data_IF_769330790506
#
_entry.id   IF_769330790506
#
_cell.length_a   1.000
_cell.length_b   1.000
_cell.length_c   1.000
_cell.angle_alpha   90.00
_cell.angle_beta   90.00
_cell.angle_gamma   90.00
#
_symmetry.space_group_name_H-M   'P 1'
#
loop_
_entity.id
_entity.type
_entity.pdbx_description
1 polymer ?
#
# COMPACT_ATOMS: atom_id res chain seq x y z
N UNK A 1 6.96 13.35 -7.17
CA UNK A 1 4.99 13.52 -7.87
C UNK A 1 5.56 12.75 -9.11
N UNK A 2 6.10 12.50 -9.59
CA UNK A 2 6.22 11.88 -11.34
C UNK A 2 5.71 10.34 -11.52
N UNK A 3 6.30 9.64 -9.86
CA UNK A 3 5.97 8.19 -9.74
C UNK A 3 4.92 7.92 -9.56
N UNK A 4 4.36 6.50 -10.35
CA UNK A 4 2.99 5.97 -9.77
C UNK A 4 2.62 6.02 -8.55
N UNK A 5 3.30 5.41 -7.61
CA UNK A 5 3.07 5.08 -6.23
C UNK A 5 3.13 6.85 -5.10
N UNK A 6 4.38 7.16 -5.80
CA UNK A 6 4.44 8.55 -4.48
C UNK A 6 3.16 9.48 -5.19
N UNK A 7 2.69 9.53 -6.19
CA UNK A 7 1.69 10.35 -6.88
C UNK A 7 0.63 10.44 -6.10
N UNK A 8 -0.21 8.91 -6.49
CA UNK A 8 -1.20 8.34 -5.65
C UNK A 8 -1.19 8.97 -4.22
N UNK A 9 -0.43 8.90 -3.43
CA UNK A 9 -0.15 9.12 -2.33
C UNK A 9 -0.12 10.58 -2.04
N UNK A 10 0.35 10.82 -3.02
CA UNK A 10 0.26 12.89 -2.45
C UNK A 10 -1.20 13.18 -2.71
N UNK A 11 -1.95 12.02 -3.59
CA UNK A 11 -3.49 12.95 -3.80
C UNK A 11 -4.32 12.31 -2.72
N UNK A 12 -3.96 10.76 -2.20
CA UNK A 12 -4.46 9.90 -1.61
C UNK A 12 -4.33 10.84 0.54
N UNK A 13 -3.47 11.10 0.64
CA UNK A 13 -3.07 11.87 1.76
C UNK A 13 -3.97 12.51 2.44
N UNK A 14 -4.53 12.41 2.97
CA UNK A 14 -5.34 13.44 4.26
C UNK A 14 -4.65 14.38 5.56
N UNK A 15 -3.51 13.76 5.82
CA UNK A 15 -2.32 15.00 6.58
C UNK A 15 -1.88 16.08 5.57
N UNK A 16 -1.23 16.75 6.20
CA UNK A 16 -0.60 17.84 6.07
C UNK A 16 0.94 17.27 5.27
N UNK A 17 1.29 17.26 3.73
CA UNK A 17 2.47 17.08 3.22
C UNK A 17 3.26 18.76 3.47
N UNK A 18 4.33 17.87 4.06
CA UNK A 18 5.30 18.89 4.12
C UNK A 18 6.83 18.76 3.37
N UNK A 19 7.11 17.64 2.68
CA UNK A 19 8.08 17.14 2.16
C UNK A 19 8.05 16.35 1.11
N UNK A 20 8.41 16.59 -0.09
CA UNK A 20 8.32 15.79 -1.24
C UNK A 20 9.92 15.68 -1.82
N UNK A 21 10.10 14.33 -2.42
CA UNK A 21 11.74 14.43 -3.03
C UNK A 21 11.27 13.27 -3.89
N UNK A 22 12.12 13.56 -5.15
CA UNK A 22 12.45 12.50 -6.52
C UNK A 22 13.50 13.19 -7.44
N UNK A 23 13.58 12.75 -8.55
CA UNK A 23 14.95 13.13 -8.69
C UNK A 23 15.40 13.95 -9.77
N UNK A 24 13.89 14.77 -9.66
CA UNK A 24 14.40 16.42 -10.28
C UNK A 24 14.64 17.08 -8.87
N UNK A 25 14.02 16.93 -7.46
CA UNK A 25 14.47 17.74 -6.10
C UNK A 25 14.03 16.95 -5.28
N UNK A 26 14.18 18.41 -4.44
CA UNK A 26 13.89 18.58 -3.11
C UNK A 26 12.72 19.68 -2.59
N UNK A 27 11.55 19.65 -2.37
CA UNK A 27 10.45 20.20 -2.08
C UNK A 27 10.04 20.07 -0.86
N UNK A 28 10.27 21.33 -0.33
CA UNK A 28 9.94 21.27 1.57
C UNK A 28 9.34 22.75 2.09
N UNK A 29 8.06 22.70 2.47
CA UNK A 29 7.27 23.52 3.19
C UNK A 29 6.86 23.14 4.65
N UNK A 30 7.44 24.12 5.59
CA UNK A 30 6.63 23.75 6.91
C UNK A 30 5.75 23.77 7.65
N UNK A 31 5.07 24.48 6.69
CA UNK A 31 3.65 25.09 6.71
C UNK A 31 2.40 24.23 5.97
N UNK A 32 3.06 23.35 5.29
CA UNK A 32 2.49 22.38 4.12
C UNK A 32 2.35 22.91 2.90
N UNK A 33 2.23 21.49 2.37
CA UNK A 33 2.20 21.75 0.55
C UNK A 33 1.17 21.96 0.10
N UNK A 34 0.58 22.62 -0.95
CA UNK A 34 -1.19 22.56 -0.95
C UNK A 34 -1.23 21.55 -2.08
N UNK A 35 -2.31 20.70 -1.49
CA UNK A 35 -3.01 19.82 -1.63
C UNK A 35 -3.60 19.66 -3.66
N UNK A 36 -3.74 20.86 -3.69
CA UNK A 36 -4.52 21.55 -5.00
C UNK A 36 -3.37 21.23 -6.23
N UNK A 37 -2.02 21.95 -6.03
CA UNK A 37 -0.95 21.79 -6.58
C UNK A 37 -0.35 20.69 -6.76
N UNK A 38 -0.27 19.93 -5.93
CA UNK A 38 -0.14 18.66 -5.58
C UNK A 38 -0.43 17.33 -6.61
N UNK A 39 -2.14 17.48 -6.26
CA UNK A 39 -2.43 17.10 -7.16
C UNK A 39 -2.76 17.39 -8.92
N UNK A 40 -2.66 18.82 -9.15
CA UNK A 40 -2.27 19.19 -10.49
C UNK A 40 -0.99 18.69 -11.05
N UNK A 41 0.54 18.72 -10.41
CA UNK A 41 1.64 17.63 -10.43
C UNK A 41 1.07 16.45 -10.74
N UNK A 42 0.94 15.75 -10.08
CA UNK A 42 0.60 14.50 -10.75
C UNK A 42 -0.30 14.06 -11.84
N UNK A 43 -1.25 14.76 -11.71
CA UNK A 43 -1.98 14.87 -13.06
C UNK A 43 -0.94 14.87 -14.49
N UNK A 44 -0.50 16.58 -14.77
CA UNK A 44 0.23 16.60 -15.85
C UNK A 44 1.38 15.78 -15.70
N UNK A 45 1.87 14.81 -14.58
CA UNK A 45 3.27 13.83 -14.67
C UNK A 45 1.86 12.50 -15.36
N UNK A 46 0.41 12.27 -15.58
CA UNK A 46 0.09 11.34 -16.11
C UNK A 46 -0.31 11.02 -17.40
N UNK A 47 -0.14 12.70 -17.97
CA UNK A 47 -0.59 12.96 -19.37
C UNK A 47 0.71 13.16 -19.83
N UNK A 48 1.87 12.42 -19.58
CA UNK A 48 3.36 12.94 -19.92
C UNK A 48 3.90 14.32 -20.30
N UNK A 49 3.59 15.13 -19.60
CA UNK A 49 4.42 16.24 -18.93
C UNK A 49 5.10 15.87 -17.89
N UNK A 50 6.63 16.21 -18.08
CA UNK A 50 7.63 16.17 -16.99
C UNK A 50 7.14 17.22 -15.46
N UNK A 51 6.38 16.82 -14.55
CA UNK A 51 6.28 17.46 -13.68
C UNK A 51 6.53 16.54 -12.26
N UNK A 52 7.50 16.90 -11.60
CA UNK A 52 8.35 16.45 -10.73
C UNK A 52 8.22 17.41 -9.66
N UNK A 53 9.08 17.28 -8.27
CA UNK A 53 8.63 18.57 -7.22
C UNK A 53 9.18 19.72 -7.91
N UNK A 54 10.48 19.67 -9.17
CA UNK A 54 10.57 21.44 -9.17
C UNK A 54 9.64 22.02 -9.98
N UNK A 55 8.16 21.14 -10.87
CA UNK A 55 7.40 22.25 -11.14
C UNK A 55 6.29 22.29 -10.05
N UNK A 56 6.63 22.76 -9.37
CA UNK A 56 5.74 23.24 -8.16
C UNK A 56 5.49 24.56 -7.83
N UNK A 57 4.71 25.54 -7.49
CA UNK A 57 4.71 26.77 -8.10
C UNK A 57 5.27 27.67 -7.17
N UNK A 58 6.14 28.38 -7.14
CA UNK A 58 6.88 28.87 -6.26
C UNK A 58 6.40 30.17 -5.44
N UNK A 59 5.76 31.00 -5.78
CA UNK A 59 4.36 31.59 -5.35
C UNK A 59 3.35 30.74 -4.01
N UNK A 60 3.09 29.74 -4.43
CA UNK A 60 2.52 29.00 -3.46
C UNK A 60 3.47 27.89 -2.17
N UNK A 61 4.58 28.40 -2.25
CA UNK A 61 5.49 28.37 -1.32
C UNK A 61 5.21 29.41 0.27
N UNK A 62 4.94 28.50 1.58
CA UNK A 62 5.29 30.14 2.43
C UNK A 62 6.77 30.92 2.18
N UNK A 63 6.63 31.60 3.42
CA UNK A 63 8.09 32.71 3.35
C UNK A 63 9.22 31.41 3.58
N UNK A 64 8.80 30.43 4.38
CA UNK A 64 9.62 29.01 4.69
C UNK A 64 10.12 28.35 3.68
N UNK A 65 9.21 27.64 3.09
CA UNK A 65 9.81 26.99 2.13
C UNK A 65 10.45 27.12 0.66
N UNK A 66 10.63 26.16 0.46
CA UNK A 66 11.67 26.12 -0.37
C UNK A 66 11.65 25.07 -1.43
N UNK A 67 12.48 24.56 -3.05
CA UNK A 67 12.52 24.36 -3.74
C UNK A 67 13.95 24.25 -4.03
N UNK A 68 14.79 22.86 -4.22
CA UNK A 68 16.27 22.43 -4.25
C UNK A 68 16.50 21.93 -5.25
N UNK A 69 16.83 21.91 -6.61
CA UNK A 69 16.72 20.93 -8.09
C UNK A 69 17.68 19.90 -7.22
N UNK A 70 18.45 18.35 -7.84
CA UNK A 70 18.80 17.52 -7.99
C UNK A 70 20.12 18.17 -9.13
N UNK A 71 19.84 18.78 -9.71
CA UNK A 71 21.12 19.22 -10.37
C UNK A 71 22.16 20.41 -9.55
N UNK A 72 23.37 20.72 -10.50
CA UNK A 72 24.14 20.98 -9.51
C UNK A 72 24.48 22.67 -9.77
N UNK A 73 23.93 23.25 -8.59
CA UNK A 73 23.73 24.47 -8.51
C UNK A 73 24.13 25.24 -7.03
N UNK A 74 24.27 26.68 -7.04
CA UNK A 74 24.32 27.09 -5.65
C UNK A 74 23.54 28.08 -5.72
N UNK A 75 23.10 27.53 -4.30
CA UNK A 75 21.32 28.34 -4.14
C UNK A 75 21.72 29.04 -2.36
N UNK A 76 20.24 29.64 -2.38
CA UNK A 76 20.02 30.84 -1.49
C UNK A 76 18.75 29.50 -1.00
N UNK A 77 18.59 29.09 0.71
CA UNK A 77 17.82 29.19 1.22
C UNK A 77 16.64 30.51 1.66
N UNK A 78 15.78 30.23 1.97
CA UNK A 78 15.06 31.58 2.54
C UNK A 78 15.31 32.10 3.56
N UNK A 79 16.27 31.09 4.41
CA UNK A 79 16.39 31.66 5.94
C UNK A 79 17.77 32.26 5.72
N UNK A 80 18.70 32.47 4.58
CA UNK A 80 20.55 32.96 3.80
C UNK A 80 21.01 31.66 3.53
N UNK A 81 20.88 30.52 4.47
CA UNK A 81 21.41 29.16 4.49
C UNK A 81 22.08 29.04 3.02
N UNK A 82 23.22 29.26 2.15
CA UNK A 82 23.49 28.76 1.08
C UNK A 82 24.12 27.77 0.74
N UNK A 83 23.31 26.91 -0.11
CA UNK A 83 23.95 25.87 -0.77
C UNK A 83 24.84 25.43 -1.91
N UNK A 84 26.04 25.28 -1.73
CA UNK A 84 26.99 24.81 -2.47
C UNK A 84 26.87 24.35 -3.56
N UNK A 85 26.32 23.22 -3.72
CA UNK A 85 25.67 22.33 -4.75
C UNK A 85 24.74 21.29 -4.24
N UNK A 86 23.66 21.73 -4.90
CA UNK A 86 22.34 21.52 -4.85
C UNK A 86 21.89 19.98 -5.24
N UNK A 87 22.89 19.25 -6.08
CA UNK A 87 22.76 17.61 -6.16
C UNK A 87 23.48 17.09 -5.06
N UNK A 88 24.28 17.21 -4.80
CA UNK A 88 24.96 17.11 -3.35
C UNK A 88 24.01 17.11 -2.21
N UNK A 89 23.49 18.19 -1.90
CA UNK A 89 22.17 18.37 -0.91
C UNK A 89 20.86 17.44 -0.92
N UNK A 90 20.76 17.29 -2.60
CA UNK A 90 19.84 16.31 -2.59
C UNK A 90 19.82 14.85 -1.96
N UNK A 91 21.03 14.54 -2.33
CA UNK A 91 21.57 12.65 -2.26
C UNK A 91 21.83 12.99 -0.58
N UNK A 92 22.21 13.78 0.20
CA UNK A 92 22.54 14.00 1.66
C UNK A 92 21.64 14.37 2.39
N UNK A 93 20.33 14.86 2.09
CA UNK A 93 19.06 15.91 2.87
C UNK A 93 18.80 14.98 3.64
N UNK A 94 18.65 13.70 3.58
CA UNK A 94 18.07 12.85 5.24
C UNK A 94 18.97 12.91 6.13
N UNK A 95 20.08 12.73 6.22
CA UNK A 95 21.13 12.58 7.19
C UNK A 95 22.56 13.52 7.23
N UNK A 96 21.97 14.99 6.38
CA UNK A 96 22.93 15.94 6.64
C UNK A 96 21.97 16.68 8.52
N UNK A 97 23.06 16.62 8.95
CA UNK A 97 22.55 17.44 10.64
C UNK A 97 21.68 18.51 10.61
N UNK A 98 22.29 19.73 9.10
CA UNK A 98 21.77 20.67 9.08
C UNK A 98 19.90 20.81 8.82
N UNK A 99 20.27 20.00 8.42
CA UNK A 99 18.15 19.29 7.75
C UNK A 99 17.39 19.58 9.11
N UNK A 100 17.96 18.83 10.05
CA UNK A 100 17.56 18.23 11.65
C UNK A 100 16.36 19.56 11.85
N UNK A 101 16.96 21.04 11.72
CA UNK A 101 16.19 22.48 11.97
C UNK A 101 15.05 22.47 11.16
N UNK A 102 14.84 22.06 9.75
CA UNK A 102 13.41 22.19 9.05
C UNK A 102 13.17 20.91 9.16
N UNK A 103 13.13 19.73 9.49
CA UNK A 103 12.55 18.53 9.42
C UNK A 103 11.87 18.81 11.07
N UNK A 104 12.16 19.31 11.74
CA UNK A 104 11.78 19.56 13.17
C UNK A 104 10.53 20.38 13.25
N UNK A 105 10.86 21.56 12.26
CA UNK A 105 10.10 22.74 12.28
C UNK A 105 8.64 22.21 11.69
N UNK A 106 8.94 21.51 10.66
CA UNK A 106 7.21 21.13 9.81
C UNK A 106 6.92 19.88 10.53
N UNK A 107 7.54 19.65 11.94
CA UNK A 107 6.46 18.18 12.54
C UNK A 107 6.53 17.10 11.89
N UNK A 108 7.16 16.18 11.12
CA UNK A 108 7.39 15.21 10.34
C UNK A 108 7.36 14.29 11.49
N UNK A 109 6.17 13.85 11.06
CA UNK A 109 5.31 11.91 11.80
C UNK A 109 5.63 10.95 11.32
N UNK A 110 5.80 10.89 10.06
CA UNK A 110 5.78 9.99 8.88
C UNK A 110 6.21 9.64 7.69
N UNK A 111 6.72 8.79 7.36
CA UNK A 111 7.62 8.91 6.44
C UNK A 111 6.80 7.43 5.55
N UNK A 112 7.27 7.88 4.75
CA UNK A 112 5.99 6.97 3.25
C UNK A 112 7.25 7.14 2.31
N UNK A 113 8.08 6.40 1.83
CA UNK A 113 9.07 6.06 1.14
C UNK A 113 8.60 4.97 -0.16
N UNK A 114 8.18 5.95 -1.41
CA UNK A 114 7.08 5.18 -2.33
C UNK A 114 8.08 5.35 -3.44
N UNK A 115 9.29 5.02 -3.57
CA UNK A 115 10.45 5.03 -4.47
C UNK A 115 11.89 4.58 -4.08
N UNK A 116 12.66 4.61 -4.88
CA UNK A 116 14.26 4.38 -4.42
C UNK A 116 14.71 5.80 -4.66
N UNK A 117 15.42 6.16 -3.25
CA UNK A 117 16.27 7.02 -3.57
C UNK A 117 17.63 6.16 -3.47
N UNK A 118 18.58 6.69 -4.32
CA UNK A 118 20.06 6.30 -4.72
C UNK A 118 20.60 6.44 -3.22
N UNK A 119 20.89 5.45 -2.63
CA UNK A 119 21.72 5.13 -1.17
C UNK A 119 20.72 4.63 -0.40
N UNK A 120 19.39 5.23 -0.34
CA UNK A 120 18.45 4.89 0.46
C UNK A 120 19.45 4.91 2.46
N UNK A 121 18.19 4.51 3.12
CA UNK A 121 19.02 4.12 4.41
C UNK A 121 19.32 2.89 4.72
N UNK A 122 20.68 2.78 5.17
CA UNK A 122 21.31 2.09 5.37
C UNK A 122 21.59 1.32 6.94
N UNK A 123 21.82 0.56 7.12
CA UNK A 123 22.72 -0.08 8.62
C UNK A 123 23.43 1.65 8.98
N UNK A 124 24.34 1.68 7.96
CA UNK A 124 25.37 2.73 8.06
C UNK A 124 25.10 3.94 8.11
N UNK A 125 23.67 4.48 7.80
CA UNK A 125 23.16 5.89 7.82
C UNK A 125 21.92 6.17 8.41
N UNK A 126 21.33 4.86 8.87
CA UNK A 126 20.25 4.87 10.11
C UNK A 126 20.28 6.02 11.16
N UNK A 127 21.70 6.15 12.06
CA UNK A 127 21.58 6.78 12.66
C UNK A 127 21.64 8.25 12.65
N UNK A 128 22.08 8.45 11.48
CA UNK A 128 22.15 9.91 10.92
C UNK A 128 20.58 10.14 10.99
N UNK A 129 19.80 9.43 10.02
CA UNK A 129 18.73 9.40 9.81
C UNK A 129 18.06 9.79 11.00
N UNK A 130 17.78 8.89 12.16
CA UNK A 130 17.06 9.43 13.18
C UNK A 130 17.08 10.41 14.02
N UNK A 131 18.65 10.70 13.93
CA UNK A 131 19.40 12.19 14.64
C UNK A 131 18.18 13.16 13.66
N UNK A 132 18.34 13.23 12.50
CA UNK A 132 17.18 14.62 11.72
C UNK A 132 16.03 14.27 12.03
N UNK A 133 15.12 13.20 11.75
CA UNK A 133 13.65 12.33 11.87
C UNK A 133 13.44 12.11 13.58
N UNK A 134 13.58 12.59 14.62
CA UNK A 134 13.76 12.27 15.37
C UNK A 134 11.84 12.52 16.35
N UNK A 135 11.13 12.92 15.91
CA UNK A 135 9.77 12.96 15.87
C UNK A 135 8.91 12.50 15.21
N UNK A 136 9.69 11.23 14.52
CA UNK A 136 8.85 10.53 13.51
C UNK A 136 8.34 9.24 14.26
N UNK A 137 6.85 8.82 14.00
CA UNK A 137 6.46 7.77 15.03
C UNK A 137 5.70 6.69 13.71
N UNK A 138 5.82 7.05 12.72
CA UNK A 138 5.85 6.06 11.65
C UNK A 138 6.60 5.65 10.21
N UNK A 139 7.05 4.90 10.08
CA UNK A 139 7.70 4.42 8.64
C UNK A 139 6.20 3.56 7.62
N UNK A 140 6.03 3.54 6.68
CA UNK A 140 5.44 2.70 5.79
C UNK A 140 5.81 2.85 4.41
N UNK A 141 6.25 1.56 4.41
CA UNK A 141 7.12 1.48 2.99
C UNK A 141 6.34 0.61 1.90
N UNK A 142 5.86 2.10 1.40
CA UNK A 142 4.84 1.54 -0.41
C UNK A 142 6.22 1.15 -0.99
N UNK A 143 7.56 1.21 -1.06
CA UNK A 143 8.68 0.50 -2.06
C UNK A 143 9.82 0.10 -1.29
N UNK A 144 10.09 -1.11 -1.30
CA UNK A 144 11.10 -1.71 -0.50
C UNK A 144 12.10 -1.89 -0.68
N UNK A 145 12.69 -0.56 -1.27
CA UNK A 145 14.27 -0.19 -1.71
C UNK A 145 14.81 1.22 -0.84
N UNK A 146 14.13 1.21 -0.23
CA UNK A 146 14.19 2.25 0.58
C UNK A 146 15.21 2.48 2.06
N UNK A 147 14.62 1.35 2.95
CA UNK A 147 15.27 1.11 3.74
C UNK A 147 15.56 -0.40 3.46
N UNK A 148 17.08 -0.66 4.19
CA UNK A 148 17.71 -2.25 4.12
C UNK A 148 17.35 -3.02 5.54
N UNK A 149 17.37 -4.31 5.64
CA UNK A 149 17.18 -4.69 6.84
C UNK A 149 17.83 -4.76 8.38
N UNK A 150 19.03 -4.26 7.74
CA UNK A 150 19.85 -3.69 9.35
C UNK A 150 19.71 -2.30 9.76
N UNK A 151 19.13 -1.19 8.76
CA UNK A 151 18.63 0.00 9.08
C UNK A 151 17.03 -0.68 10.19
N UNK A 152 15.96 -0.99 9.24
CA UNK A 152 14.89 -2.08 9.88
C UNK A 152 15.35 -1.97 11.41
N UNK A 153 16.10 -2.58 11.63
CA UNK A 153 16.69 -3.85 12.76
C UNK A 153 16.69 -2.60 14.16
N UNK A 154 17.74 -1.67 13.40
CA UNK A 154 18.05 -0.28 14.20
C UNK A 154 16.92 0.14 14.65
N UNK A 155 15.96 0.71 13.59
CA UNK A 155 15.21 1.58 14.46
C UNK A 155 14.19 0.68 14.82
N UNK A 156 14.15 -0.65 14.89
CA UNK A 156 13.17 -1.25 15.74
C UNK A 156 13.71 -1.60 17.50
N UNK A 157 14.67 -1.54 17.33
CA UNK A 157 15.69 -1.72 18.76
C UNK A 157 15.82 -0.32 19.64
N UNK A 158 16.38 0.57 18.71
CA UNK A 158 16.51 1.97 19.48
C UNK A 158 15.02 2.98 19.35
N UNK A 159 14.06 2.70 18.72
CA UNK A 159 13.21 3.37 18.65
C UNK A 159 11.80 2.82 18.85
N UNK A 160 10.76 3.80 19.35
CA UNK A 160 9.12 3.59 19.23
C UNK A 160 8.80 4.07 17.83
N UNK A 161 9.31 4.05 16.35
CA UNK A 161 8.90 3.77 15.35
C UNK A 161 8.14 2.75 14.95
N UNK A 162 6.99 3.12 14.47
CA UNK A 162 6.18 2.00 14.01
C UNK A 162 6.56 1.94 12.55
N UNK A 163 7.47 0.75 11.86
CA UNK A 163 7.90 0.65 10.78
C UNK A 163 7.34 -0.98 10.09
N UNK A 164 6.11 -0.66 9.47
CA UNK A 164 5.80 -1.31 8.75
C UNK A 164 6.14 -1.54 6.87
N UNK A 165 6.43 -2.81 6.49
CA UNK A 165 7.12 -2.86 5.57
C UNK A 165 6.83 -3.20 4.23
N UNK A 166 7.13 -3.47 2.82
CA UNK A 166 6.64 -3.17 1.62
C UNK A 166 5.35 -4.36 1.65
N UNK A 167 6.09 -5.69 2.02
CA UNK A 167 5.54 -6.88 2.32
C UNK A 167 3.91 -6.22 2.58
N UNK A 168 3.75 -6.14 3.27
CA UNK A 168 2.42 -5.57 4.12
C UNK A 168 1.59 -4.23 3.13
N UNK A 169 2.47 -2.89 3.42
CA UNK A 169 2.23 -1.71 3.07
C UNK A 169 1.63 -1.37 2.03
N UNK A 170 2.49 -2.32 0.47
CA UNK A 170 2.30 -2.25 -0.97
C UNK A 170 1.69 -2.73 -1.82
N UNK A 171 0.77 -3.75 -1.04
CA UNK A 171 -0.21 -4.91 -1.42
C UNK A 171 -1.11 -4.51 -2.74
N UNK A 172 -1.38 -3.48 -2.51
CA UNK A 172 -2.80 -2.17 -2.60
C UNK A 172 -2.61 -2.90 -4.27
N UNK A 173 -1.69 -1.84 -4.69
CA UNK A 173 -1.12 -2.36 -6.20
C UNK A 173 -1.40 -3.44 -7.00
N UNK A 174 -0.59 -4.62 -6.63
CA UNK A 174 -1.15 -5.97 -6.99
C UNK A 174 -2.31 -5.85 -7.24
N UNK A 175 -2.96 -6.15 -6.09
CA UNK A 175 -4.09 -6.60 -6.23
C UNK A 175 -5.43 -5.58 -6.68
N UNK A 176 -5.30 -4.04 -7.06
CA UNK A 176 -6.00 -3.46 -8.20
C UNK A 176 -5.60 -3.96 -9.28
N UNK A 177 -4.45 -4.15 -10.02
CA UNK A 177 -3.99 -4.67 -11.11
C UNK A 177 -5.07 -6.28 -11.66
N UNK A 178 -5.16 -6.96 -10.33
CA UNK A 178 -5.90 -8.20 -10.81
C UNK A 178 -7.22 -8.06 -10.44
N UNK A 179 -7.61 -7.04 -10.09
CA UNK A 179 -9.68 -6.85 -9.91
C UNK A 179 -9.62 -6.38 -10.75
N UNK A 180 -8.86 -5.29 -11.35
CA UNK A 180 -8.93 -4.18 -12.81
C UNK A 180 -8.91 -4.88 -14.00
N UNK A 181 -8.03 -5.02 -14.27
CA UNK A 181 -7.25 -6.05 -15.23
C UNK A 181 -7.61 -7.35 -15.73
N UNK A 182 -6.97 -8.00 -14.78
CA UNK A 182 -6.40 -9.53 -14.90
C UNK A 182 -7.46 -10.31 -15.37
N UNK A 183 -8.37 -10.20 -13.80
CA UNK A 183 -9.93 -11.11 -13.64
C UNK A 183 -11.11 -10.25 -14.76
N UNK A 184 -11.17 -9.24 -14.64
CA UNK A 184 -12.18 -9.07 -15.73
C UNK A 184 -11.75 -8.88 -17.45
N UNK A 185 -10.24 -9.35 -17.59
CA UNK A 185 -9.66 -9.82 -18.66
C UNK A 185 -10.04 -11.17 -19.02
N UNK A 186 -9.54 -12.28 -18.46
CA UNK A 186 -10.32 -13.40 -18.19
C UNK A 186 -11.85 -13.80 -18.45
N UNK A 187 -12.81 -12.68 -17.61
CA UNK A 187 -14.34 -12.87 -17.66
C UNK A 187 -14.63 -12.58 -18.74
N UNK A 188 -14.22 -11.42 -19.69
CA UNK A 188 -14.65 -10.62 -20.48
C UNK A 188 -14.15 -11.20 -21.98
N UNK A 189 -12.68 -11.32 -21.94
CA UNK A 189 -11.87 -11.70 -23.37
C UNK A 189 -12.12 -9.89 -23.80
N UNK A 190 -12.18 -9.80 -25.29
CA UNK A 190 -12.19 -8.59 -25.95
C UNK A 190 -13.24 -7.96 -25.86
N UNK A 191 -14.26 -8.27 -24.68
CA UNK A 191 -15.33 -6.82 -24.91
C UNK A 191 -15.12 -6.36 -23.36
N UNK A 192 -13.89 -6.32 -22.73
CA UNK A 192 -13.02 -5.63 -21.68
C UNK A 192 -13.64 -4.11 -21.72
N UNK A 193 -12.93 -3.71 -22.80
CA UNK A 193 -13.17 -2.37 -23.26
C UNK A 193 -14.11 -1.71 -23.37
N UNK A 194 -15.33 -2.58 -24.56
CA UNK A 194 -16.43 -1.80 -24.16
C UNK A 194 -17.19 -2.17 -23.11
N UNK A 195 -17.35 -3.04 -22.04
CA UNK A 195 -18.30 -3.35 -20.85
C UNK A 195 -17.37 -2.66 -19.59
N UNK A 196 -16.31 -2.10 -19.43
CA UNK A 196 -15.94 -1.64 -18.34
C UNK A 196 -15.22 -0.31 -18.94
N UNK A 197 -14.49 0.01 -20.12
CA UNK A 197 -13.75 1.11 -19.82
C UNK A 197 -14.19 2.13 -20.75
N UNK A 198 -15.25 1.97 -22.01
CA UNK A 198 -15.84 2.47 -22.66
C UNK A 198 -17.45 3.16 -21.64
N UNK A 199 -17.98 2.11 -20.58
CA UNK A 199 -18.69 2.26 -19.65
C UNK A 199 -18.61 3.39 -17.94
N UNK A 200 -18.74 4.30 -18.49
CA UNK A 200 -18.16 5.33 -17.10
C UNK A 200 -18.51 5.23 -15.86
N UNK A 201 -20.43 4.58 -15.61
CA UNK A 201 -20.64 3.87 -14.67
C UNK A 201 -19.86 2.78 -14.31
N UNK A 202 -19.88 1.99 -15.32
CA UNK A 202 -19.50 0.36 -14.29
C UNK A 202 -17.97 0.64 -14.48
N UNK A 203 -16.94 1.50 -14.80
CA UNK A 203 -15.87 1.76 -14.88
C UNK A 203 -15.58 2.41 -13.49
N UNK A 204 -16.19 3.48 -13.12
CA UNK A 204 -16.02 4.25 -11.90
C UNK A 204 -17.08 3.30 -10.38
N UNK A 205 -17.69 2.26 -10.60
CA UNK A 205 -18.52 1.84 -10.05
C UNK A 205 -17.01 0.59 -9.54
N UNK A 206 -16.40 0.35 -10.38
CA UNK A 206 -14.90 -0.86 -10.22
C UNK A 206 -14.68 -0.21 -9.34
N UNK A 207 -14.02 0.60 -9.62
CA UNK A 207 -12.88 1.75 -9.10
C UNK A 207 -13.13 1.74 -7.84
N UNK A 208 -14.70 2.57 -7.21
CA UNK A 208 -14.60 2.50 -6.23
C UNK A 208 -15.09 1.30 -4.89
N UNK A 209 -15.31 0.43 -5.48
CA UNK A 209 -15.02 -0.84 -4.96
C UNK A 209 -13.98 -1.42 -4.78
N UNK A 210 -13.00 -1.47 -5.53
CA UNK A 210 -11.57 -2.36 -5.58
C UNK A 210 -10.87 -1.43 -4.53
N UNK A 211 -10.96 0.02 -4.56
CA UNK A 211 -10.53 0.82 -3.37
C UNK A 211 -10.96 0.38 -2.10
N UNK A 212 -12.34 0.49 -2.25
CA UNK A 212 -13.37 -0.22 -0.35
C UNK A 212 -12.47 -1.58 -0.22
N UNK A 213 -12.08 -2.67 -1.35
CA UNK A 213 -11.60 -3.65 -0.93
C UNK A 213 -10.37 -3.45 -0.34
N UNK A 214 -9.05 -2.67 -0.86
CA UNK A 214 -8.27 -2.35 -0.65
C UNK A 214 -8.03 -1.47 0.87
N UNK A 215 -8.70 -1.25 1.07
CA UNK A 215 -9.03 0.20 2.70
C UNK A 215 -9.13 -1.07 3.08
N UNK A 216 -9.79 -1.97 3.33
CA UNK A 216 -10.60 -3.10 4.22
C UNK A 216 -9.09 -4.29 4.29
N UNK A 217 -8.92 -4.95 3.51
CA UNK A 217 -7.82 -5.53 3.55
C UNK A 217 -6.48 -5.11 4.38
N UNK A 218 -6.61 -4.05 4.03
CA UNK A 218 -4.87 -3.01 4.07
C UNK A 218 -5.76 -2.78 5.70
N UNK A 219 -6.65 -2.23 6.18
CA UNK A 219 -7.08 -2.43 7.91
C UNK A 219 -7.25 -3.63 8.27
N UNK A 220 -7.12 -4.79 7.65
CA UNK A 220 -8.00 -5.63 9.00
C UNK A 220 -6.07 -6.43 8.83
N UNK A 221 -5.63 -6.28 7.69
CA UNK A 221 -3.46 -6.82 8.26
C UNK A 221 -3.23 -5.89 8.83
N UNK A 222 -2.85 -4.77 9.19
CA UNK A 222 -2.25 -3.60 9.78
C UNK A 222 -2.56 -4.13 11.11
N UNK A 223 -4.10 -4.50 11.41
CA UNK A 223 -4.70 -4.27 13.06
C UNK A 223 -3.87 -5.55 13.18
N UNK A 224 -3.93 -6.76 12.96
CA UNK A 224 -3.30 -8.10 13.25
C UNK A 224 -1.63 -7.82 13.29
N UNK A 225 -1.21 -7.33 12.74
CA UNK A 225 0.19 -7.55 12.56
C UNK A 225 0.51 -6.61 13.43
N UNK A 226 0.04 -5.46 14.01
CA UNK A 226 0.26 -4.44 15.15
C UNK A 226 0.15 -4.72 16.36
N UNK A 227 -1.05 -5.74 16.64
CA UNK A 227 -1.75 -6.23 17.82
C UNK A 227 -0.64 -7.70 18.24
N UNK A 228 -0.33 -8.18 17.06
CA UNK A 228 0.86 -9.30 17.13
C UNK A 228 2.44 -8.75 17.46
N UNK A 229 2.78 -7.74 17.40
CA UNK A 229 3.97 -7.02 17.55
C UNK A 229 3.65 -6.50 18.96
N UNK A 230 2.78 -5.91 19.26
CA UNK A 230 2.04 -5.64 21.03
C UNK A 230 2.34 -7.04 21.63
N UNK A 231 1.57 -7.84 21.29
CA UNK A 231 1.62 -9.26 22.27
C UNK A 231 2.64 -9.84 22.55
N UNK A 232 3.99 -9.79 21.13
CA UNK A 232 5.18 -10.39 21.05
C UNK A 232 6.00 -9.13 20.55
N UNK A 233 7.11 -8.02 21.43
CA UNK A 233 7.64 -6.98 21.17
C UNK A 233 8.81 -7.75 20.62
N UNK A 234 9.16 -9.07 20.70
CA UNK A 234 10.92 -9.48 20.40
C UNK A 234 10.72 -9.85 19.00
N UNK A 235 9.30 -9.70 18.29
CA UNK A 235 9.63 -9.93 16.61
C UNK A 235 9.06 -8.60 16.46
N UNK A 236 9.64 -7.73 15.93
CA UNK A 236 9.72 -6.07 15.03
C UNK A 236 8.53 -5.91 14.41
N UNK A 237 7.76 -5.11 14.06
CA UNK A 237 6.61 -4.83 13.57
C UNK A 237 6.76 -4.90 12.03
N UNK A 238 8.47 -4.75 11.65
CA UNK A 238 8.44 -4.92 10.04
C UNK A 238 8.71 -6.43 9.49
N UNK A 239 9.19 -7.22 10.73
CA UNK A 239 9.39 -8.30 10.84
C UNK A 239 7.79 -9.15 10.74
N UNK A 240 6.91 -8.34 11.62
CA UNK A 240 5.31 -9.32 11.22
C UNK A 240 5.11 -8.81 10.55
N UNK A 241 5.26 -8.27 9.11
CA UNK A 241 4.94 -7.90 7.57
C UNK A 241 5.52 -9.00 6.69
N UNK A 242 6.54 -9.47 7.08
CA UNK A 242 7.10 -10.92 6.53
C UNK A 242 6.67 -11.81 6.51
N UNK A 243 6.47 -12.18 8.48
CA UNK A 243 5.43 -13.32 8.85
C UNK A 243 4.62 -13.10 8.53
N UNK A 244 3.33 -12.62 8.10
CA UNK A 244 2.17 -12.33 7.79
C UNK A 244 1.70 -13.06 6.93
N UNK A 245 2.80 -13.05 5.65
CA UNK A 245 3.06 -12.86 4.01
C UNK A 245 3.38 -14.81 3.73
N UNK A 246 4.07 -14.97 5.05
CA UNK A 246 4.81 -16.24 4.75
C UNK A 246 3.27 -17.80 5.98
N UNK A 247 3.12 -16.68 6.20
CA UNK A 247 1.70 -18.04 7.12
C UNK A 247 0.42 -18.13 6.17
N UNK A 248 0.02 -16.91 5.25
CA UNK A 248 -0.68 -16.45 4.50
C UNK A 248 -0.23 -17.78 3.00
N UNK A 249 0.71 -17.70 2.85
CA UNK A 249 1.26 -18.61 1.81
C UNK A 249 1.34 -19.83 2.43
N UNK A 250 2.16 -20.72 3.44
CA UNK A 250 1.95 -21.62 4.25
C UNK A 250 0.00 -22.34 4.11
N UNK A 251 -0.57 -21.31 4.46
CA UNK A 251 -1.87 -21.53 4.70
C UNK A 251 -2.84 -21.98 3.51
N UNK A 252 -2.23 -21.25 2.01
CA UNK A 252 -2.81 -21.23 0.99
C UNK A 252 -2.50 -22.65 0.33
N UNK A 253 -1.29 -22.80 0.67
CA UNK A 253 -0.79 -24.35 0.17
C UNK A 253 -1.40 -25.56 1.13
N UNK A 254 -1.69 -25.71 2.16
CA UNK A 254 -2.74 -26.75 2.63
C UNK A 254 -4.10 -26.66 2.41
N UNK A 255 -4.64 -25.18 1.97
CA UNK A 255 -6.02 -25.09 1.08
C UNK A 255 -6.04 -25.99 -0.35
N UNK A 256 -4.60 -26.05 -1.27
CA UNK A 256 -5.06 -26.47 -2.30
C UNK A 256 -4.40 -27.89 -2.17
N UNK A 257 -3.65 -28.62 -1.10
CA UNK A 257 -3.37 -30.01 -0.99
C UNK A 257 -5.15 -30.84 -0.69
N UNK A 258 -5.95 -29.97 -0.06
CA UNK A 258 -6.90 -30.28 0.11
C UNK A 258 -8.28 -29.67 -0.44
N UNK A 259 -7.39 -29.08 -2.10
CA UNK A 259 -8.89 -28.08 -2.70
C UNK A 259 -10.04 -29.13 -3.45
N UNK A 260 -9.88 -30.55 -3.63
CA UNK A 260 -10.86 -31.44 -4.41
C UNK A 260 -11.86 -31.20 -3.06
N UNK A 261 -12.03 -31.64 -1.72
CA UNK A 261 -12.73 -31.99 -1.01
C UNK A 261 -13.57 -30.54 -0.77
N UNK A 262 -13.09 -28.83 -1.22
CA UNK A 262 -13.74 -27.69 -1.17
C UNK A 262 -14.20 -27.97 -2.50
N UNK A 263 -13.54 -28.19 -3.61
CA UNK A 263 -15.01 -28.26 -5.12
C UNK A 263 -15.74 -29.24 -4.73
N UNK A 264 -15.50 -29.88 -4.03
CA UNK A 264 -16.89 -31.00 -3.85
C UNK A 264 -18.61 -30.22 -3.63
N UNK A 265 -18.20 -29.08 -2.62
CA UNK A 265 -18.89 -28.07 -2.01
C UNK A 265 -19.13 -26.84 -3.34
N UNK A 266 -20.28 -27.08 -4.15
CA UNK A 266 -20.61 -26.28 -5.09
C UNK A 266 -21.13 -24.97 -4.25
N UNK A 267 -22.09 -24.88 -3.52
CA UNK A 267 -22.63 -23.99 -2.54
C UNK A 267 -21.61 -23.03 -2.42
N UNK A 268 -20.29 -23.53 -1.57
CA UNK A 268 -19.43 -23.08 -0.48
C UNK A 268 -18.44 -22.35 -1.36
N UNK A 269 -17.96 -22.96 -2.87
CA UNK A 269 -17.33 -22.29 -3.73
C UNK A 269 -17.67 -21.20 -3.85
N UNK A 270 -18.89 -20.97 -4.83
CA UNK A 270 -19.88 -19.81 -4.67
C UNK A 270 -19.56 -18.76 -3.93
N UNK A 271 -19.93 -18.94 -2.44
CA UNK A 271 -19.61 -18.24 -1.55
C UNK A 271 -18.42 -17.43 -1.65
N UNK A 272 -16.90 -18.19 -1.69
CA UNK A 272 -15.73 -17.88 -1.94
C UNK A 272 -15.59 -16.93 -2.79
N UNK A 273 -15.82 -18.12 -4.19
CA UNK A 273 -15.77 -16.71 -5.35
C UNK A 273 -16.35 -15.06 -5.63
N UNK A 274 -17.80 -15.48 -4.71
CA UNK A 274 -18.69 -13.96 -4.74
C UNK A 274 -17.86 -12.95 -3.58
N UNK A 275 -17.02 -13.69 -2.52
CA UNK A 275 -16.52 -13.18 -1.81
C UNK A 275 -15.03 -12.13 -2.20
N UNK A 276 -14.69 -12.81 -3.63
CA UNK A 276 -13.25 -12.14 -3.90
C UNK A 276 -13.36 -11.28 -4.97
N UNK A 277 -14.90 -11.82 -5.74
CA UNK A 277 -14.79 -10.69 -7.28
C UNK A 277 -16.05 -10.02 -6.76
N UNK A 278 -15.25 -8.54 -7.54
CA UNK A 278 -15.83 -7.33 -7.51
C UNK A 278 -17.56 -7.68 -7.65
N UNK A 279 -18.49 -7.32 -6.83
CA UNK A 279 -19.79 -7.35 -7.01
C UNK A 279 -20.62 -6.61 -8.35
N UNK A 280 -19.81 -5.76 -8.55
CA UNK A 280 -19.85 -4.73 -9.82
C UNK A 280 -19.40 -5.78 -11.07
N UNK A 281 -18.74 -6.58 -11.11
CA UNK A 281 -18.63 -7.74 -12.04
C UNK A 281 -19.63 -9.21 -11.95
N UNK A 282 -19.80 -8.98 -10.89
CA UNK A 282 -20.80 -10.37 -10.61
C UNK A 282 -22.20 -9.84 -11.57
N UNK A 283 -22.86 -8.69 -11.26
CA UNK A 283 -24.13 -7.86 -12.06
C UNK A 283 -23.72 -7.77 -13.26
N UNK A 284 -22.77 -7.45 -13.90
CA UNK A 284 -22.49 -7.14 -15.10
C UNK A 284 -22.27 -8.83 -16.16
N UNK A 285 -21.91 -9.85 -15.59
CA UNK A 285 -21.37 -10.80 -16.20
C UNK A 285 -21.99 -11.99 -15.81
N UNK A 286 -23.14 -11.65 -14.42
CA UNK A 286 -23.44 -12.92 -13.91
C UNK A 286 -22.94 -14.04 -13.23
N UNK A 287 -23.42 -15.04 -12.36
CA UNK A 287 -22.93 -15.93 -11.58
C UNK A 287 -22.64 -17.00 -12.72
N UNK A 288 -23.98 -17.19 -13.45
CA UNK A 288 -23.77 -18.52 -14.24
C UNK A 288 -22.17 -18.69 -15.03
N UNK A 289 -22.37 -17.12 -15.94
CA UNK A 289 -21.38 -17.10 -17.05
C UNK A 289 -19.46 -17.50 -16.18
N UNK A 290 -19.55 -16.74 -15.07
CA UNK A 290 -18.47 -16.72 -14.07
C UNK A 290 -18.01 -18.17 -13.82
N UNK A 291 -18.95 -18.90 -13.47
CA UNK A 291 -18.67 -19.98 -12.97
C UNK A 291 -18.05 -20.80 -14.01
N UNK A 292 -18.90 -21.15 -15.48
CA UNK A 292 -18.79 -21.64 -16.45
C UNK A 292 -17.16 -21.07 -17.02
N UNK A 293 -16.86 -19.99 -17.02
CA UNK A 293 -15.18 -19.77 -17.30
C UNK A 293 -14.69 -20.16 -16.62
N UNK A 294 -14.72 -20.06 -15.03
CA UNK A 294 -13.96 -20.23 -14.52
C UNK A 294 -13.34 -21.99 -14.27
N UNK A 295 -14.36 -22.60 -14.73
CA UNK A 295 -14.43 -23.71 -14.71
C UNK A 295 -13.72 -24.48 -16.18
N UNK A 296 -13.65 -23.92 -17.06
CA UNK A 296 -12.70 -24.55 -18.07
C UNK A 296 -11.44 -24.79 -17.89
N UNK A 297 -10.85 -26.26 -18.04
CA UNK A 297 -9.50 -26.33 -18.45
C UNK A 297 -8.65 -25.10 -18.17
N UNK A 298 -8.12 -24.22 -19.10
CA UNK A 298 -7.41 -23.60 -19.00
C UNK A 298 -7.37 -22.45 -17.58
N UNK A 299 -8.67 -22.29 -17.35
CA UNK A 299 -8.97 -21.73 -15.88
C UNK A 299 -9.00 -22.29 -14.87
N UNK A 300 -8.80 -23.21 -14.60
CA UNK A 300 -9.29 -24.17 -13.35
C UNK A 300 -7.99 -23.90 -12.74
N UNK A 301 -6.62 -23.37 -12.74
CA UNK A 301 -5.51 -23.33 -11.94
C UNK A 301 -6.12 -21.90 -11.25
N UNK A 302 -6.06 -20.57 -12.31
CA UNK A 302 -6.65 -19.49 -11.87
C UNK A 302 -7.95 -19.47 -10.74
N UNK A 303 -8.86 -20.35 -10.96
CA UNK A 303 -9.95 -20.09 -9.82
C UNK A 303 -9.20 -21.31 -8.43
N UNK A 304 -8.31 -21.95 -8.89
CA UNK A 304 -7.94 -22.80 -7.54
C UNK A 304 -7.19 -21.41 -6.92
N UNK A 305 -6.45 -20.96 -7.45
CA UNK A 305 -5.43 -19.64 -6.97
C UNK A 305 -6.31 -18.68 -6.05
N UNK A 306 -7.50 -18.34 -6.76
CA UNK A 306 -8.48 -17.35 -5.90
C UNK A 306 -9.04 -17.92 -4.96
N UNK A 307 -9.64 -19.16 -4.87
CA UNK A 307 -10.14 -20.12 -3.62
C UNK A 307 -9.03 -20.17 -2.70
N UNK A 308 -8.07 -20.71 -3.02
CA UNK A 308 -6.84 -20.91 -2.02
C UNK A 308 -6.42 -19.85 -1.02
N UNK A 309 -6.08 -18.38 -2.23
CA UNK A 309 -5.58 -17.54 -1.94
C UNK A 309 -6.72 -16.99 -0.65
N UNK A 310 -8.00 -16.59 -0.94
CA UNK A 310 -9.00 -15.96 -0.37
C UNK A 310 -9.00 -16.49 0.59
N UNK A 311 -8.80 -17.95 1.30
CA UNK A 311 -9.17 -18.23 1.80
C UNK A 311 -8.17 -17.96 3.04
N UNK A 312 -7.12 -18.07 2.96
CA UNK A 312 -5.65 -18.02 3.27
C UNK A 312 -5.51 -16.44 3.72
N UNK A 313 -5.67 -15.44 3.00
CA UNK A 313 -5.91 -14.18 3.51
C UNK A 313 -6.84 -13.94 4.58
N UNK A 314 -8.14 -14.28 4.32
CA UNK A 314 -8.99 -14.56 5.35
C UNK A 314 -9.50 -15.15 6.73
N UNK A 315 -9.06 -16.42 7.08
CA UNK A 315 -8.31 -16.53 8.04
C UNK A 315 -7.15 -15.98 8.49
N UNK A 316 -5.95 -15.40 7.89
CA UNK A 316 -5.20 -14.24 8.96
C UNK A 316 -6.00 -13.52 9.46
N UNK A 317 -6.52 -12.39 8.56
CA UNK A 317 -7.46 -11.44 9.18
C UNK A 317 -8.53 -11.47 9.85
N UNK A 318 -8.83 -12.71 10.35
CA UNK A 318 -10.14 -13.08 11.24
C UNK A 318 -8.96 -13.52 12.10
N UNK A 319 -8.53 -14.28 12.21
CA UNK A 319 -7.44 -15.51 13.20
C UNK A 319 -6.35 -15.27 13.51
N UNK A 320 -5.47 -14.37 12.65
CA UNK A 320 -3.95 -14.20 13.05
C UNK A 320 -3.71 -13.79 14.22
N UNK A 321 -4.38 -13.62 15.63
CA UNK A 321 -4.61 -13.47 16.67
C UNK A 321 -4.12 -14.84 17.64
N UNK A 322 -5.30 -15.70 16.75
CA UNK A 322 -5.47 -17.34 17.79
C UNK A 322 -4.97 -18.01 16.66
N UNK A 323 -3.64 -17.67 15.91
CA UNK A 323 -3.53 -18.80 14.31
C UNK A 323 -3.16 -19.97 14.89
N UNK A 324 -2.41 -20.54 16.26
CA UNK A 324 -2.82 -21.86 16.52
C UNK A 324 -4.01 -22.77 17.28
N UNK A 325 -4.75 -21.80 17.85
CA UNK A 325 -6.22 -22.22 17.74
C UNK A 325 -6.95 -23.01 16.41
N UNK A 326 -6.68 -21.65 15.59
CA UNK A 326 -7.65 -21.88 14.21
C UNK A 326 -6.78 -22.66 12.87
N UNK A 327 -6.21 -23.20 13.03
CA UNK A 327 -5.23 -24.14 12.63
C UNK A 327 -5.33 -25.47 13.03
N UNK A 328 -5.28 -25.62 14.36
CA UNK A 328 -5.90 -27.04 14.87
C UNK A 328 -7.55 -27.18 14.92
N UNK A 329 -8.30 -26.21 15.25
CA UNK A 329 -9.58 -26.47 14.27
C UNK A 329 -9.74 -26.65 12.96
N UNK A 330 -8.84 -26.09 11.83
CA UNK A 330 -9.27 -26.32 10.72
C UNK A 330 -8.54 -28.08 10.29
N UNK A 331 -7.79 -28.46 11.27
CA UNK A 331 -7.42 -29.93 11.04
C UNK A 331 -8.39 -30.85 11.20
N UNK A 332 -8.66 -30.50 12.16
CA UNK A 332 -10.02 -31.04 13.28
C UNK A 332 -11.16 -31.24 12.27
N UNK A 333 -11.38 -30.38 11.80
CA UNK A 333 -13.01 -30.09 11.19
C UNK A 333 -12.74 -28.98 9.95
N UNK A 334 -12.48 -29.51 8.91
CA UNK A 334 -11.59 -28.90 7.52
C UNK A 334 -12.92 -28.17 7.17
N UNK A 335 -13.97 -28.75 6.42
CA UNK A 335 -15.30 -28.07 6.13
C UNK A 335 -16.05 -27.20 6.73
N UNK A 336 -16.34 -27.31 8.46
CA UNK A 336 -16.97 -26.39 9.22
C UNK A 336 -16.13 -24.84 9.46
N UNK A 337 -14.77 -25.46 9.36
CA UNK A 337 -13.79 -24.20 9.05
C UNK A 337 -13.76 -23.35 8.19
N UNK A 338 -13.84 -23.75 6.80
CA UNK A 338 -13.62 -23.65 5.64
C UNK A 338 -15.16 -22.71 5.21
N UNK A 339 -16.77 -23.02 5.81
CA UNK A 339 -17.81 -22.56 5.94
C UNK A 339 -17.77 -21.32 6.60
N UNK A 340 -16.97 -21.34 7.57
CA UNK A 340 -17.17 -20.31 8.97
C UNK A 340 -16.45 -18.90 8.13
N UNK A 341 -15.31 -19.29 7.54
CA UNK A 341 -14.25 -18.67 6.78
C UNK A 341 -15.14 -17.89 5.33
N UNK A 342 -15.99 -18.29 4.61
CA UNK A 342 -16.94 -17.97 3.44
C UNK A 342 -18.24 -17.33 4.13
N UNK A 343 -18.41 -17.10 5.07
CA UNK A 343 -19.20 -16.24 5.96
C UNK A 343 -18.96 -14.59 5.34
N UNK A 344 -19.29 -13.94 5.67
CA UNK A 344 -19.13 -12.52 5.54
C UNK A 344 -18.43 -12.38 6.80
N UNK A 345 -17.77 -10.93 6.42
CA UNK A 345 -17.38 -10.52 7.94
C UNK A 345 -17.95 -9.63 8.67
N UNK A 346 -18.33 -10.21 10.45
CA UNK A 346 -19.22 -9.38 10.78
C UNK A 346 -18.97 -7.78 10.24
N UNK A 347 -20.02 -7.16 9.89
CA UNK A 347 -19.92 -5.57 10.03
C UNK A 347 -19.07 -4.93 10.87
N UNK A 348 -17.61 -5.11 10.60
CA UNK A 348 -16.75 -3.72 11.60
C UNK A 348 -17.00 -2.50 10.86
N UNK A 349 -17.38 -1.94 11.65
CA UNK A 349 -17.84 -0.45 11.43
C UNK A 349 -17.28 -0.10 10.50
N UNK A 350 -17.59 -0.26 9.37
CA UNK A 350 -16.90 0.78 8.87
C UNK A 350 -16.63 2.32 9.11
N UNK A 351 -15.37 2.47 9.01
CA UNK A 351 -15.02 4.01 8.66
C UNK A 351 -15.76 4.96 7.80
N UNK A 352 -16.28 6.04 8.35
CA UNK A 352 -17.24 6.84 7.11
C UNK A 352 -16.71 7.03 6.42
N UNK A 353 -16.80 6.41 5.18
CA UNK A 353 -16.58 6.89 3.44
C UNK A 353 -17.21 8.58 3.56
N UNK A 354 -17.05 9.57 4.00
CA UNK A 354 -17.34 10.82 4.17
C UNK A 354 -17.46 11.01 2.60
N UNK A 355 -18.91 10.85 1.71
CA UNK A 355 -18.97 11.85 0.81
C UNK A 355 -18.97 12.93 0.23
N UNK A 356 -17.67 13.25 0.40
CA UNK A 356 -17.36 14.53 -0.12
C UNK A 356 -15.81 14.97 -0.91
N UNK A 357 -16.09 14.61 -2.19
CA UNK A 357 -15.59 15.12 -3.00
C UNK A 357 -16.18 15.80 -4.20
N UNK A 358 -16.65 17.21 -4.68
CA UNK A 358 -17.11 17.42 -6.16
C UNK A 358 -16.63 16.67 -6.73
#
# INVERSE_FOLDING_TARGET
>A
PGGRLGGNELICCRSRICLAIDNEGVLFDPTGLDPGELEKLVLAARTGIAAGTMAFPADMLSPEGFKVPATAARIFLPDGTVIEDSALFHRAFFFDPAMRAYIRRAGIRACLPCGGFKGGVTGRTVTSFLENFKELEFIVEGAGLFFDNDARRHIATNTCIRHLKDSTANKGGLFSSVMAEVLPGFLLGDQYEAAILEDSKVCGALIREIIGLVETHAAAETKIIIRRSKADPTIPLFAQSDKAGEEILALQETFRTRLNTILKQKTLVWKILAAYIPETLVKLIGKKRITDILNTDPMQEYRNAIITKKLAAMAFYRFGLEWDHFTAKLEKDFIGTVTDLAAPLPHQSAWPVSAALP
#
